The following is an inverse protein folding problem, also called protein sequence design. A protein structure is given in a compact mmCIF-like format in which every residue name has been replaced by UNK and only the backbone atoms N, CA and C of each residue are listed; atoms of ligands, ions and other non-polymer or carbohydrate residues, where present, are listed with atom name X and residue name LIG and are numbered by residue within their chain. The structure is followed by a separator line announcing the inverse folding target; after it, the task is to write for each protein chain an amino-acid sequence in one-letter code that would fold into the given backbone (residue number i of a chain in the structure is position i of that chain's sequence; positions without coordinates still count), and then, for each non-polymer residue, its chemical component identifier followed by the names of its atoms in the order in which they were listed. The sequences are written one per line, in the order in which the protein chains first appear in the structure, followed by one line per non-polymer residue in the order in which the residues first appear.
data_IF_947227234269
#
_entry.id   IF_947227234269
#
_cell.length_a   1.000
_cell.length_b   1.000
_cell.length_c   1.000
_cell.angle_alpha   90.00
_cell.angle_beta   90.00
_cell.angle_gamma   90.00
#
_symmetry.space_group_name_H-M   'P 1'
#
loop_
_entity.id
_entity.type
_entity.pdbx_description
1 polymer ?
#
# COMPACT_ATOMS: atom_id res chain seq x y z
N UNK A 1 9.92 -24.12 62.24
CA UNK A 1 10.42 -22.62 63.75
C UNK A 1 11.04 -21.79 62.81
N UNK A 2 9.73 -20.38 63.03
CA UNK A 2 9.76 -19.29 63.90
C UNK A 2 10.58 -17.99 62.53
N UNK A 3 10.34 -16.96 62.79
CA UNK A 3 9.58 -16.02 63.22
C UNK A 3 8.75 -15.18 61.88
N UNK A 4 7.60 -14.85 61.81
CA UNK A 4 6.84 -13.44 62.23
C UNK A 4 7.81 -11.69 62.73
N UNK A 5 7.33 -11.05 61.83
CA UNK A 5 7.29 -10.05 61.91
C UNK A 5 6.48 -8.90 61.36
N UNK A 6 5.30 -8.78 61.64
CA UNK A 6 4.04 -7.20 61.25
C UNK A 6 4.84 -6.04 61.88
N UNK A 7 4.74 -5.23 61.18
CA UNK A 7 4.68 -3.57 61.83
C UNK A 7 3.67 -2.88 60.61
N UNK A 8 2.72 -3.13 61.51
CA UNK A 8 1.75 -1.67 61.02
C UNK A 8 1.66 -0.69 61.85
N UNK A 9 2.12 0.51 60.97
CA UNK A 9 1.61 1.82 61.29
C UNK A 9 0.64 2.66 60.96
N UNK A 10 -0.12 3.08 61.91
CA UNK A 10 -1.75 4.04 61.21
C UNK A 10 -1.16 5.43 61.23
N UNK A 11 -1.87 6.17 60.25
CA UNK A 11 -2.70 7.41 60.60
C UNK A 11 -2.43 8.82 60.80
N UNK A 12 -2.66 9.46 59.41
CA UNK A 12 -3.00 10.86 59.61
C UNK A 12 -3.91 11.53 58.33
N UNK A 13 -5.18 11.74 58.65
CA UNK A 13 -5.98 12.54 58.21
C UNK A 13 -5.56 13.74 58.30
N UNK A 14 -5.44 15.11 57.42
CA UNK A 14 -6.15 16.11 57.85
C UNK A 14 -6.73 16.65 56.33
N UNK A 15 -8.22 16.59 57.25
CA UNK A 15 -9.30 17.66 55.95
C UNK A 15 -9.17 19.13 56.23
N UNK A 16 -9.15 19.80 55.37
CA UNK A 16 -8.72 21.28 55.08
C UNK A 16 -10.03 21.82 53.84
N UNK A 17 -10.90 22.25 54.71
CA UNK A 17 -12.26 23.07 54.14
C UNK A 17 -12.21 24.25 54.12
N UNK A 18 -12.49 24.76 52.72
CA UNK A 18 -13.53 25.47 51.92
C UNK A 18 -12.63 27.12 52.42
N UNK A 19 -13.14 28.05 51.14
CA UNK A 19 -14.37 28.90 50.97
C UNK A 19 -14.10 29.68 49.62
N UNK A 20 -15.67 28.96 49.51
CA UNK A 20 -16.34 29.74 48.32
C UNK A 20 -16.30 31.16 48.92
N UNK A 21 -15.58 32.39 48.13
CA UNK A 21 -16.49 33.71 47.93
C UNK A 21 -17.45 34.39 46.37
N UNK A 22 -18.67 33.90 46.55
CA UNK A 22 -19.25 34.86 45.39
C UNK A 22 -19.54 36.48 45.77
N UNK A 23 -18.65 37.44 44.77
CA UNK A 23 -19.56 38.31 44.79
C UNK A 23 -19.73 39.33 43.52
N UNK A 24 -20.58 39.34 42.88
CA UNK A 24 -20.61 40.14 41.41
C UNK A 24 -20.71 41.77 41.55
N UNK A 25 -20.58 42.08 40.39
CA UNK A 25 -21.21 43.37 40.13
C UNK A 25 -20.93 43.46 38.35
N UNK A 26 -22.38 43.87 38.31
CA UNK A 26 -22.90 44.35 36.35
C UNK A 26 -22.00 45.42 36.65
N UNK A 27 -21.15 45.99 35.52
CA UNK A 27 -21.52 47.10 34.65
C UNK A 27 -21.47 46.71 32.93
N UNK A 28 -22.00 47.36 32.52
CA UNK A 28 -21.84 47.47 31.04
C UNK A 28 -20.84 48.20 30.42
N UNK A 29 -20.40 48.11 29.54
CA UNK A 29 -20.18 48.67 27.93
C UNK A 29 -19.53 48.21 26.91
N UNK A 30 -19.88 47.96 25.78
CA UNK A 30 -19.95 47.79 24.19
C UNK A 30 -18.50 47.88 24.06
N UNK A 31 -18.45 46.91 23.58
CA UNK A 31 -16.99 46.74 22.32
C UNK A 31 -16.80 45.12 21.79
N UNK A 32 -17.78 45.35 20.69
CA UNK A 32 -17.64 44.98 19.25
C UNK A 32 -16.47 44.49 18.94
N UNK A 33 -15.75 43.70 19.27
CA UNK A 33 -14.33 42.78 18.62
C UNK A 33 -14.84 41.73 18.67
N UNK A 34 -15.67 41.00 17.00
CA UNK A 34 -15.45 39.67 16.61
C UNK A 34 -13.89 39.10 16.56
N UNK A 35 -13.56 39.27 16.99
CA UNK A 35 -12.54 37.58 16.83
C UNK A 35 -12.61 36.53 16.76
N UNK A 36 -14.10 36.12 15.64
CA UNK A 36 -13.82 34.83 15.91
C UNK A 36 -12.55 33.92 15.67
N UNK A 37 -11.95 32.70 16.24
CA UNK A 37 -11.23 32.16 16.01
C UNK A 37 -12.06 31.03 15.24
N UNK A 38 -11.31 31.55 13.86
CA UNK A 38 -11.74 30.08 12.73
C UNK A 38 -10.84 28.91 13.30
N UNK A 39 -11.58 28.44 14.49
CA UNK A 39 -10.80 26.81 14.80
C UNK A 39 -11.34 25.91 14.06
N UNK A 40 -9.97 26.10 13.24
CA UNK A 40 -9.81 24.77 11.92
C UNK A 40 -9.87 23.38 12.38
N UNK A 41 -10.86 22.80 11.36
CA UNK A 41 -11.50 21.11 12.04
C UNK A 41 -10.13 20.19 11.74
N UNK A 42 -10.17 19.72 12.75
CA UNK A 42 -9.12 18.40 12.13
C UNK A 42 -9.61 17.02 11.82
N UNK A 43 -9.42 17.14 10.51
CA UNK A 43 -9.56 15.61 9.76
C UNK A 43 -8.18 14.44 10.06
N UNK A 44 -8.71 13.53 10.16
CA UNK A 44 -8.01 12.30 10.39
C UNK A 44 -7.68 11.73 8.62
N UNK A 45 -6.55 10.68 8.90
CA UNK A 45 -5.93 10.27 7.57
C UNK A 45 -5.82 8.74 8.17
N UNK A 46 -6.13 7.97 8.13
CA UNK A 46 -5.60 6.48 8.82
C UNK A 46 -4.77 5.57 7.10
N UNK A 47 -3.79 4.95 8.56
CA UNK A 47 -3.23 4.39 7.36
C UNK A 47 -2.93 2.73 8.04
N UNK A 48 -2.98 1.83 7.15
CA UNK A 48 -2.98 0.37 7.64
C UNK A 48 -2.06 0.29 6.35
N UNK A 49 -0.65 -0.58 7.52
CA UNK A 49 0.74 -1.38 6.47
C UNK A 49 1.27 -1.94 7.27
N UNK A 50 2.41 -2.91 6.82
CA UNK A 50 3.11 -3.70 6.99
C UNK A 50 4.66 -2.55 7.78
N UNK A 51 4.26 -2.39 8.93
CA UNK A 51 5.10 -1.20 9.81
C UNK A 51 6.27 -2.36 10.18
N UNK A 52 6.03 -3.71 10.79
CA UNK A 52 6.86 -4.11 11.21
C UNK A 52 7.21 -5.66 10.53
N UNK A 53 8.40 -6.37 10.93
CA UNK A 53 7.85 -7.50 10.03
C UNK A 53 8.70 -7.78 9.26
N UNK A 54 8.36 -8.57 7.74
CA UNK A 54 9.89 -9.01 6.77
C UNK A 54 9.12 -8.04 5.46
N UNK A 55 8.15 -7.82 5.69
CA UNK A 55 7.65 -6.22 4.28
C UNK A 55 7.76 -4.82 5.02
N UNK A 56 8.12 -4.83 6.35
CA UNK A 56 8.09 -3.41 6.79
C UNK A 56 9.02 -2.13 6.03
N UNK A 57 10.16 -2.60 4.92
CA UNK A 57 10.59 -2.03 4.21
C UNK A 57 9.71 -1.01 3.20
N UNK A 58 8.71 -1.97 2.40
CA UNK A 58 7.58 -1.56 1.81
C UNK A 58 6.64 -0.41 2.64
N UNK A 59 6.34 -1.41 4.16
CA UNK A 59 4.97 -0.65 4.69
C UNK A 59 5.77 0.71 5.09
N UNK A 60 6.84 0.86 5.55
CA UNK A 60 7.92 2.50 6.29
C UNK A 60 7.44 2.81 4.95
N UNK A 61 7.71 2.72 3.70
CA UNK A 61 7.95 3.35 2.62
C UNK A 61 7.12 4.13 2.32
N UNK A 62 5.63 3.23 2.53
CA UNK A 62 4.16 3.38 1.87
C UNK A 62 3.89 4.79 3.34
N UNK A 63 3.89 4.40 4.54
CA UNK A 63 3.73 5.41 5.84
C UNK A 63 4.63 7.01 5.71
N UNK A 64 5.50 6.86 5.89
CA UNK A 64 6.56 7.89 5.04
C UNK A 64 6.00 8.84 4.11
N UNK A 65 5.81 8.23 3.21
CA UNK A 65 4.95 9.08 1.83
C UNK A 65 3.78 9.40 2.10
N UNK A 66 2.99 8.73 2.58
CA UNK A 66 1.85 9.76 3.20
C UNK A 66 1.58 11.08 4.56
N UNK A 67 2.87 10.22 5.19
CA UNK A 67 3.10 11.78 6.06
C UNK A 67 3.43 12.73 5.46
N UNK A 68 4.45 12.91 4.65
CA UNK A 68 4.61 13.76 3.45
C UNK A 68 3.92 14.16 2.28
N UNK A 69 2.61 13.68 2.35
CA UNK A 69 1.62 14.26 1.84
C UNK A 69 0.92 15.24 2.67
N UNK A 70 0.31 14.67 3.86
CA UNK A 70 0.06 15.37 4.81
C UNK A 70 0.62 16.89 5.37
N UNK A 71 1.78 16.54 5.66
CA UNK A 71 2.57 17.77 5.84
C UNK A 71 2.74 18.71 4.25
N UNK A 72 2.64 18.10 3.52
CA UNK A 72 2.90 18.95 2.93
C UNK A 72 1.13 19.95 2.23
N UNK A 73 0.38 18.71 2.26
CA UNK A 73 -1.16 19.93 2.50
C UNK A 73 -1.24 21.04 3.46
N UNK A 74 -1.05 20.70 4.64
CA UNK A 74 -0.58 21.32 5.64
C UNK A 74 0.04 22.96 5.60
N UNK A 75 1.46 22.57 5.12
CA UNK A 75 2.24 23.86 4.88
C UNK A 75 1.46 24.75 3.61
N UNK A 76 0.90 24.20 3.20
CA UNK A 76 0.40 24.45 1.64
C UNK A 76 -1.14 25.28 1.68
N UNK A 77 -1.61 25.15 3.36
CA UNK A 77 -2.90 24.87 3.69
C UNK A 77 -4.08 25.17 2.72
N UNK A 78 -3.69 23.73 2.33
CA UNK A 78 -4.24 23.31 0.69
C UNK A 78 -5.93 22.85 0.90
N UNK A 79 -6.43 23.03 2.10
CA UNK A 79 -7.86 23.17 2.47
C UNK A 79 -7.84 24.13 3.58
N UNK A 80 -8.79 25.05 3.12
CA UNK A 80 -9.28 26.48 3.97
C UNK A 80 -9.64 26.00 4.89
N UNK A 81 -9.12 26.12 6.54
CA UNK A 81 -9.52 25.74 7.35
C UNK A 81 -9.85 24.19 8.15
N UNK A 82 -8.74 23.58 7.46
CA UNK A 82 -8.84 21.95 7.95
C UNK A 82 -7.20 21.79 7.86
N UNK A 83 -6.46 20.97 9.20
CA UNK A 83 -5.30 20.18 9.25
C UNK A 83 -5.72 19.09 9.10
N UNK A 84 -4.80 18.49 8.29
CA UNK A 84 -4.71 16.73 8.45
C UNK A 84 -3.77 16.13 9.55
N UNK A 85 -4.14 14.87 9.65
CA UNK A 85 -3.23 14.27 10.71
C UNK A 85 -3.45 12.46 10.08
N UNK A 86 -2.02 12.19 10.28
CA UNK A 86 -2.07 10.74 10.64
C UNK A 86 -2.13 9.94 11.66
N UNK A 87 -2.91 8.85 11.40
CA UNK A 87 -3.10 7.76 12.25
C UNK A 87 -2.31 6.17 11.44
N UNK A 88 -1.47 6.04 12.11
CA UNK A 88 -0.67 4.60 11.27
C UNK A 88 -1.01 3.21 12.41
N UNK A 89 -1.58 1.97 11.77
CA UNK A 89 -1.91 0.82 12.26
C UNK A 89 -0.79 0.29 11.04
N UNK A 90 -0.46 -1.24 12.58
CA UNK A 90 0.74 -2.08 11.74
C UNK A 90 0.04 -3.04 11.57
N UNK A 91 -0.31 -3.85 10.13
CA UNK A 91 -1.22 -4.91 9.65
C UNK A 91 -0.25 -6.28 10.08
N UNK A 92 1.28 -6.00 10.11
CA UNK A 92 2.12 -7.39 9.70
C UNK A 92 2.00 -7.98 8.69
N UNK A 93 1.41 -7.92 7.69
CA UNK A 93 1.00 -8.35 6.39
C UNK A 93 -0.14 -9.41 6.52
N UNK A 94 -0.35 -9.55 7.76
CA UNK A 94 -1.68 -10.50 8.50
C UNK A 94 -3.04 -10.18 8.51
N UNK A 95 -3.91 -10.07 7.41
CA UNK A 95 -5.51 -10.08 7.06
C UNK A 95 -6.04 -10.16 8.84
N UNK A 96 -6.16 -11.01 9.74
CA UNK A 96 -6.42 -10.72 10.97
C UNK A 96 -6.03 -9.58 11.76
N UNK A 97 -4.77 -9.32 11.44
CA UNK A 97 -4.72 -7.46 12.14
C UNK A 97 -4.67 -6.46 11.18
N UNK A 98 -5.06 -6.62 10.10
CA UNK A 98 -5.43 -6.30 8.83
C UNK A 98 -7.46 -5.56 9.12
N UNK A 99 -8.26 -6.54 9.71
CA UNK A 99 -9.73 -6.56 10.31
C UNK A 99 -9.58 -5.99 11.06
N UNK A 100 -8.85 -6.09 12.37
CA UNK A 100 -8.86 -5.99 13.63
C UNK A 100 -8.58 -4.13 13.74
N UNK A 101 -7.45 -3.85 12.70
CA UNK A 101 -7.04 -2.13 12.45
C UNK A 101 -8.50 -1.50 11.55
N UNK A 102 -8.82 -2.17 10.73
CA UNK A 102 -9.84 -1.89 9.94
C UNK A 102 -10.95 -1.23 11.27
N UNK A 103 -11.56 -2.41 12.16
CA UNK A 103 -12.20 -1.86 13.33
C UNK A 103 -12.04 -0.96 14.13
N UNK A 104 -10.75 -0.75 14.14
CA UNK A 104 -10.58 0.54 15.39
C UNK A 104 -10.35 1.38 14.40
N UNK A 105 -10.20 2.03 12.97
CA UNK A 105 -9.86 2.97 11.87
C UNK A 105 -11.24 3.54 11.81
N UNK A 106 -12.37 2.41 12.06
CA UNK A 106 -13.83 3.02 12.09
C UNK A 106 -14.71 3.82 12.49
N UNK A 107 -13.67 3.11 13.80
CA UNK A 107 -14.54 3.62 15.73
C UNK A 107 -13.80 5.17 15.90
N UNK A 108 -12.94 5.59 15.17
CA UNK A 108 -12.68 6.98 15.33
C UNK A 108 -13.22 8.08 14.17
N UNK A 109 -14.38 8.57 14.38
CA UNK A 109 -15.00 9.64 13.45
C UNK A 109 -14.57 10.40 12.98
N UNK A 110 -13.25 10.80 13.32
CA UNK A 110 -12.34 12.69 13.01
C UNK A 110 -11.56 11.16 11.64
N UNK A 111 -11.88 10.06 11.43
CA UNK A 111 -10.87 9.54 10.23
C UNK A 111 -11.79 9.53 8.89
N UNK A 112 -11.69 10.34 7.76
CA UNK A 112 -12.45 10.44 6.64
C UNK A 112 -12.15 9.81 5.77
N UNK A 113 -10.98 9.02 5.45
CA UNK A 113 -10.05 8.32 4.51
C UNK A 113 -8.93 6.91 5.31
N UNK A 114 -8.46 6.07 4.29
CA UNK A 114 -7.26 5.24 4.93
C UNK A 114 -6.56 5.02 4.05
N UNK A 115 -5.63 5.17 3.92
CA UNK A 115 -4.50 4.62 2.94
C UNK A 115 -3.95 3.62 3.02
N UNK A 116 -3.72 2.60 2.36
CA UNK A 116 -3.64 1.15 2.54
C UNK A 116 -4.71 0.29 2.28
N UNK A 117 -4.33 -0.99 2.57
CA UNK A 117 -3.32 -1.77 3.03
C UNK A 117 -2.01 -2.36 1.97
N UNK A 118 -1.38 -2.57 2.22
CA UNK A 118 -0.20 -3.30 0.96
C UNK A 118 -0.43 -4.59 0.84
N UNK A 119 -0.88 -5.73 1.20
CA UNK A 119 -1.65 -6.64 0.69
C UNK A 119 -2.88 -7.22 0.51
N UNK A 120 -3.23 -7.78 -0.99
CA UNK A 120 -4.26 -7.78 -1.16
C UNK A 120 -5.02 -8.82 -0.28
N UNK A 121 -4.61 -9.78 0.30
CA UNK A 121 -5.09 -10.93 1.47
C UNK A 121 -5.66 -9.71 2.46
N UNK A 122 -4.64 -8.73 2.74
CA UNK A 122 -5.25 -7.82 3.88
C UNK A 122 -6.11 -7.05 3.46
N UNK A 123 -6.35 -6.48 2.07
CA UNK A 123 -7.66 -5.39 2.16
C UNK A 123 -8.65 -6.80 1.58
N UNK A 124 -8.73 -7.66 1.43
CA UNK A 124 -10.09 -8.77 1.23
C UNK A 124 -10.56 -8.41 3.03
N UNK A 125 -9.80 -8.53 3.94
CA UNK A 125 -10.10 -8.65 5.37
C UNK A 125 -10.89 -7.43 5.95
N UNK A 126 -10.47 -6.54 5.35
CA UNK A 126 -11.10 -4.64 5.27
C UNK A 126 -11.83 -4.38 4.90
N UNK A 127 -12.11 -4.61 3.40
CA UNK A 127 -13.12 -3.74 2.34
C UNK A 127 -14.38 -3.79 3.24
N UNK A 128 -15.16 -5.27 3.58
CA UNK A 128 -16.32 -5.23 4.24
C UNK A 128 -16.32 -4.05 5.58
N UNK A 129 -15.94 -3.65 6.19
CA UNK A 129 -15.77 -3.56 7.42
C UNK A 129 -15.62 -1.83 7.17
N UNK A 130 -15.03 -1.50 5.89
CA UNK A 130 -15.00 -0.15 5.80
C UNK A 130 -16.12 0.43 4.90
N UNK A 131 -16.63 -0.23 4.07
CA UNK A 131 -17.50 -0.05 3.27
C UNK A 131 -18.72 0.07 3.90
N UNK A 132 -19.48 -0.67 5.33
CA UNK A 132 -20.67 -0.77 5.90
C UNK A 132 -20.48 0.45 6.93
N UNK A 133 -19.04 1.14 6.86
CA UNK A 133 -18.59 2.50 7.57
C UNK A 133 -18.84 3.62 7.13
N UNK A 134 -18.70 3.62 5.20
CA UNK A 134 -18.73 4.57 3.86
C UNK A 134 -17.53 4.93 4.27
N UNK A 135 -16.46 4.77 5.00
CA UNK A 135 -14.69 4.85 4.57
C UNK A 135 -14.28 4.64 4.02
N UNK A 136 -13.75 5.76 3.04
CA UNK A 136 -13.14 5.24 1.64
C UNK A 136 -12.12 4.62 2.31
N UNK A 137 -11.52 3.95 1.20
CA UNK A 137 -9.96 3.12 1.29
C UNK A 137 -9.15 3.61 0.28
N UNK A 138 -7.74 3.76 0.03
CA UNK A 138 -7.19 3.67 -1.13
C UNK A 138 -5.95 3.27 -0.96
N UNK A 139 -5.86 2.38 -1.65
CA UNK A 139 -4.63 1.44 -1.47
C UNK A 139 -3.47 1.85 -2.63
N UNK A 140 -2.40 2.30 -2.12
CA UNK A 140 -1.69 2.71 -3.29
C UNK A 140 -0.35 1.36 -3.54
N UNK A 141 -1.31 0.08 -3.63
CA UNK A 141 -0.44 -1.54 -3.79
C UNK A 141 -0.82 -2.56 -3.96
N UNK A 142 -2.30 -2.85 -3.75
CA UNK A 142 -3.29 -3.47 -3.94
C UNK A 142 -2.83 -4.08 -5.66
N UNK A 143 -3.10 -5.17 -5.78
CA UNK A 143 -3.31 -5.54 -8.04
C UNK A 143 -3.84 -6.74 -7.79
N UNK A 144 -4.51 -7.06 -6.45
CA UNK A 144 -5.24 -8.64 -7.67
C UNK A 144 -6.94 -7.30 -8.00
N UNK A 145 -7.27 -8.15 -9.11
CA UNK A 145 -8.65 -7.47 -10.07
C UNK A 145 -9.45 -8.29 -8.95
N UNK A 146 -9.46 -9.10 -8.26
CA UNK A 146 -10.80 -9.17 -7.53
C UNK A 146 -11.39 -8.67 -6.46
N UNK A 147 -9.96 -7.60 -5.64
CA UNK A 147 -10.72 -6.54 -4.93
C UNK A 147 -11.98 -5.30 -5.59
N UNK A 148 -11.77 -4.97 -6.76
CA UNK A 148 -12.05 -4.29 -7.05
C UNK A 148 -13.85 -4.73 -8.02
N UNK A 149 -13.13 -5.59 -8.96
CA UNK A 149 -14.05 -5.85 -10.12
C UNK A 149 -14.63 -7.11 -9.48
N UNK A 150 -14.63 -7.93 -8.47
CA UNK A 150 -15.14 -9.22 -8.11
C UNK A 150 -14.79 -10.23 -8.35
N UNK A 151 -15.50 -11.26 -8.12
CA UNK A 151 -14.46 -12.49 -8.11
C UNK A 151 -14.12 -13.01 -9.29
N UNK A 152 -15.47 -13.03 -10.33
CA UNK A 152 -15.73 -13.50 -11.54
C UNK A 152 -14.73 -12.33 -12.87
N UNK A 153 -13.89 -11.68 -12.29
CA UNK A 153 -13.49 -10.10 -13.39
C UNK A 153 -12.83 -11.02 -14.44
N UNK A 154 -11.97 -12.41 -14.43
CA UNK A 154 -11.42 -13.29 -15.12
C UNK A 154 -12.51 -13.51 -16.78
N UNK A 155 -13.67 -13.72 -16.31
CA UNK A 155 -14.85 -14.40 -16.98
C UNK A 155 -15.73 -13.21 -17.44
N UNK A 156 -15.12 -12.02 -17.43
CA UNK A 156 -16.16 -10.97 -18.15
C UNK A 156 -17.13 -10.32 -17.23
N UNK A 157 -17.50 -10.93 -15.76
CA UNK A 157 -18.67 -10.22 -15.07
C UNK A 157 -18.05 -9.63 -14.08
N UNK A 158 -17.96 -8.82 -14.70
CA UNK A 158 -17.43 -7.47 -13.56
C UNK A 158 -18.39 -7.04 -12.99
N UNK A 159 -17.86 -7.13 -11.36
CA UNK A 159 -19.45 -6.30 -10.67
C UNK A 159 -17.85 -5.73 -9.53
N UNK A 160 -18.00 -4.47 -9.09
CA UNK A 160 -17.76 -3.57 -7.79
C UNK A 160 -18.51 -4.09 -6.64
N UNK A 161 -17.73 -5.09 -6.13
CA UNK A 161 -18.42 -5.04 -4.96
C UNK A 161 -18.25 -4.25 -3.39
N UNK A 162 -17.13 -3.10 -3.79
CA UNK A 162 -17.52 -2.36 -2.65
C UNK A 162 -16.75 -0.76 -3.47
N UNK A 163 -18.11 0.08 -2.83
CA UNK A 163 -17.79 0.88 -3.71
C UNK A 163 -16.74 2.42 -2.78
N UNK A 164 -16.50 2.03 -1.49
CA UNK A 164 -15.41 3.03 -0.30
C UNK A 164 -14.30 2.13 -0.84
N UNK A 165 -14.03 1.50 -2.15
CA UNK A 165 -12.71 0.77 -2.22
C UNK A 165 -12.27 1.67 -3.71
N UNK A 166 -10.64 2.11 -3.43
CA UNK A 166 -9.85 2.95 -4.35
C UNK A 166 -8.74 2.22 -4.38
N UNK A 167 -7.97 2.57 -5.55
CA UNK A 167 -6.43 2.23 -5.88
C UNK A 167 -5.61 2.75 -6.48
N UNK A 168 -4.59 3.47 -6.53
CA UNK A 168 -3.38 3.98 -7.67
C UNK A 168 -2.69 3.55 -8.51
N UNK A 169 -2.74 2.06 -7.25
CA UNK A 169 -1.83 1.05 -8.07
C UNK A 169 -2.53 0.57 -9.08
N UNK A 170 -1.77 -0.04 -10.66
CA UNK A 170 -2.58 -0.81 -11.59
C UNK A 170 -2.90 -2.25 -11.21
N UNK A 171 -3.26 -2.78 -11.85
CA UNK A 171 -4.23 -4.68 -11.66
C UNK A 171 -2.91 -6.05 -11.88
N UNK A 172 -2.92 -6.71 -11.77
CA UNK A 172 -2.83 -7.89 -12.36
C UNK A 172 -3.26 -8.76 -13.49
N UNK A 173 -4.39 -7.87 -13.61
CA UNK A 173 -4.86 -8.20 -15.10
C UNK A 173 -4.31 -7.73 -16.25
N UNK A 174 -3.50 -6.61 -15.95
CA UNK A 174 -2.25 -6.22 -17.02
C UNK A 174 -0.98 -6.65 -16.73
N UNK A 175 -0.59 -6.48 -15.37
CA UNK A 175 0.56 -6.60 -14.79
C UNK A 175 0.94 -8.19 -15.12
N UNK A 176 0.66 -9.03 -15.07
CA UNK A 176 1.10 -10.53 -15.48
C UNK A 176 1.36 -10.82 -17.14
N UNK A 177 0.45 -10.32 -17.70
CA UNK A 177 0.56 -10.46 -18.96
C UNK A 177 1.83 -9.30 -19.99
N UNK A 178 1.85 -8.59 -19.20
CA UNK A 178 2.67 -7.56 -19.19
C UNK A 178 4.46 -8.16 -19.07
N UNK A 179 4.35 -9.12 -18.32
CA UNK A 179 5.41 -9.84 -17.50
C UNK A 179 5.52 -10.86 -18.41
N UNK A 180 4.65 -11.84 -18.69
CA UNK A 180 4.65 -12.18 -19.92
C UNK A 180 5.08 -12.48 -21.44
N UNK A 181 5.01 -11.26 -21.54
CA UNK A 181 5.08 -10.80 -23.32
C UNK A 181 6.13 -10.37 -23.12
N UNK A 182 6.72 -9.68 -21.97
CA UNK A 182 8.34 -9.50 -21.90
C UNK A 182 9.24 -10.63 -22.01
N UNK A 183 8.97 -11.45 -20.85
CA UNK A 183 9.69 -12.64 -20.76
C UNK A 183 9.45 -13.60 -21.90
N UNK A 184 8.42 -13.96 -22.57
CA UNK A 184 8.36 -14.45 -24.14
C UNK A 184 8.98 -13.93 -25.45
N UNK A 185 8.36 -12.94 -25.40
CA UNK A 185 8.53 -11.91 -26.80
C UNK A 185 10.01 -10.89 -26.70
N UNK A 186 10.59 -10.87 -25.45
CA UNK A 186 12.05 -10.22 -25.14
C UNK A 186 13.22 -10.91 -24.74
N UNK A 187 13.02 -11.80 -23.22
CA UNK A 187 13.64 -12.31 -23.21
C UNK A 187 14.24 -13.70 -23.50
N UNK A 188 13.53 -14.18 -24.36
CA UNK A 188 13.16 -15.11 -25.40
C UNK A 188 13.27 -16.60 -24.20
N UNK A 189 12.28 -16.64 -23.32
CA UNK A 189 12.29 -17.76 -22.40
C UNK A 189 10.83 -18.39 -23.20
N UNK A 190 10.94 -19.87 -23.04
CA UNK A 190 9.73 -20.34 -23.55
C UNK A 190 9.53 -21.64 -22.54
N UNK A 191 9.97 -22.05 -21.29
CA UNK A 191 9.62 -22.65 -20.57
C UNK A 191 9.84 -22.49 -19.23
N UNK A 192 8.35 -22.08 -18.83
CA UNK A 192 8.04 -21.14 -17.42
C UNK A 192 7.93 -22.75 -16.20
N UNK A 193 8.58 -22.52 -14.75
CA UNK A 193 8.09 -23.02 -14.01
C UNK A 193 7.57 -22.14 -12.72
N UNK A 194 6.50 -21.91 -12.55
CA UNK A 194 5.65 -21.28 -11.84
C UNK A 194 5.48 -21.71 -10.53
N UNK A 195 5.45 -20.53 -9.92
CA UNK A 195 5.40 -20.69 -8.12
C UNK A 195 4.87 -19.70 -8.00
N UNK A 196 3.74 -19.99 -6.48
CA UNK A 196 3.53 -18.98 -6.18
C UNK A 196 3.33 -19.22 -4.23
N UNK A 197 3.04 -18.27 -3.56
CA UNK A 197 2.71 -18.04 -2.21
C UNK A 197 1.34 -18.09 -1.68
N UNK A 198 0.54 -18.79 -2.34
CA UNK A 198 -0.69 -18.92 -2.12
C UNK A 198 -2.02 -18.25 -1.71
N UNK A 199 -1.55 -16.77 -1.59
CA UNK A 199 -2.06 -15.54 -1.14
C UNK A 199 -2.78 -15.26 -2.26
N UNK A 200 -3.77 -14.29 -2.09
CA UNK A 200 -4.46 -13.22 -3.25
C UNK A 200 -3.60 -12.60 -4.32
N UNK A 201 -2.98 -12.02 -3.87
CA UNK A 201 -1.79 -11.32 -4.60
C UNK A 201 -0.85 -12.07 -5.87
N UNK A 202 0.12 -13.15 -4.55
CA UNK A 202 1.06 -14.02 -5.29
C UNK A 202 0.49 -15.12 -6.22
N UNK A 203 -0.76 -15.58 -5.94
CA UNK A 203 -1.29 -17.18 -6.84
C UNK A 203 -2.26 -16.12 -7.90
N UNK A 204 -2.68 -14.94 -7.54
CA UNK A 204 -3.43 -14.40 -8.97
C UNK A 204 -2.97 -13.74 -9.36
N UNK A 205 -1.54 -13.02 -9.81
CA UNK A 205 -0.29 -13.06 -10.77
C UNK A 205 0.06 -14.10 -11.48
N UNK A 206 0.54 -14.79 -10.55
CA UNK A 206 0.93 -16.07 -11.47
C UNK A 206 -0.06 -16.80 -12.48
N UNK A 207 -1.11 -16.91 -11.93
CA UNK A 207 -2.26 -17.14 -12.61
C UNK A 207 -2.30 -15.95 -13.85
N UNK A 208 -2.23 -14.85 -13.98
CA UNK A 208 -2.45 -14.05 -15.04
C UNK A 208 -1.19 -14.11 -15.94
N UNK A 209 -0.69 -14.15 -15.04
CA UNK A 209 1.06 -14.31 -16.12
C UNK A 209 1.07 -15.99 -17.05
N UNK A 210 0.44 -16.84 -16.33
CA UNK A 210 0.62 -17.98 -16.96
C UNK A 210 -0.23 -18.39 -17.86
N UNK A 211 -1.99 -17.89 -18.05
CA UNK A 211 -2.80 -17.32 -18.96
C UNK A 211 -1.78 -16.32 -20.42
N UNK A 212 -1.52 -15.42 -20.40
CA UNK A 212 -0.83 -15.17 -21.87
C UNK A 212 0.52 -15.39 -22.05
N UNK A 213 1.01 -15.66 -20.74
CA UNK A 213 2.48 -16.89 -21.43
C UNK A 213 2.30 -18.06 -22.19
N UNK A 214 1.21 -18.97 -21.86
CA UNK A 214 0.36 -19.66 -22.66
C UNK A 214 0.03 -19.58 -24.06
N UNK A 215 -0.66 -18.57 -23.98
CA UNK A 215 -1.88 -17.82 -25.06
C UNK A 215 -0.44 -17.89 -26.18
N UNK A 216 0.69 -16.82 -25.76
CA UNK A 216 1.86 -16.39 -26.81
C UNK A 216 2.53 -17.92 -26.94
N UNK A 217 2.11 -19.26 -26.63
CA UNK A 217 2.92 -20.28 -27.23
C UNK A 217 4.02 -21.06 -25.97
N UNK A 218 4.81 -20.30 -24.97
CA UNK A 218 4.98 -20.61 -23.87
C UNK A 218 4.45 -21.88 -23.37
N UNK A 219 5.21 -22.60 -22.61
CA UNK A 219 4.58 -23.87 -21.76
C UNK A 219 5.25 -23.93 -20.94
N UNK A 220 4.06 -23.90 -20.00
CA UNK A 220 4.44 -24.41 -18.56
C UNK A 220 4.67 -25.46 -17.90
N UNK A 221 6.26 -26.04 -17.69
CA UNK A 221 6.55 -27.58 -17.49
C UNK A 221 6.24 -28.03 -16.11
N UNK A 222 6.09 -27.15 -14.62
CA UNK A 222 5.99 -27.34 -13.70
C UNK A 222 5.30 -26.28 -12.82
N UNK A 223 4.44 -26.53 -11.73
CA UNK A 223 3.85 -25.04 -10.85
C UNK A 223 4.15 -26.20 -9.27
N UNK A 224 4.20 -25.04 -8.65
CA UNK A 224 4.80 -25.53 -6.97
C UNK A 224 4.12 -24.07 -6.31
N UNK A 225 3.35 -25.07 -5.46
CA UNK A 225 3.05 -23.53 -4.28
C UNK A 225 3.37 -23.82 -2.97
N UNK A 226 4.00 -22.44 -2.41
CA UNK A 226 5.13 -22.52 -0.95
C UNK A 226 4.63 -21.62 0.48
N UNK A 227 4.70 -21.99 0.89
CA UNK A 227 3.55 -21.04 2.05
C UNK A 227 4.97 -19.75 2.19
N UNK A 228 4.15 -18.74 2.49
CA UNK A 228 4.97 -17.11 2.69
C UNK A 228 6.11 -17.49 3.66
N UNK A 229 6.05 -17.92 4.94
CA UNK A 229 7.06 -18.27 5.80
C UNK A 229 7.98 -19.22 5.31
N UNK A 230 8.22 -19.80 4.30
CA UNK A 230 9.17 -21.25 4.13
C UNK A 230 10.58 -20.05 3.87
N UNK A 231 11.53 -20.63 4.29
CA UNK A 231 12.87 -20.71 4.61
C UNK A 231 13.77 -21.72 3.75
N UNK A 232 13.02 -22.96 3.62
CA UNK A 232 14.05 -24.11 2.93
C UNK A 232 13.37 -24.62 1.60
N UNK A 233 13.84 -23.65 0.21
CA UNK A 233 13.22 -23.61 -0.46
C UNK A 233 13.86 -25.48 -1.27
N UNK A 234 14.80 -26.14 -0.87
CA UNK A 234 15.83 -27.13 -1.29
C UNK A 234 14.98 -28.12 -2.03
N UNK A 235 13.78 -28.27 -1.94
CA UNK A 235 12.88 -29.56 -2.96
C UNK A 235 12.53 -29.13 -4.18
N UNK A 236 11.89 -27.79 -3.66
CA UNK A 236 11.42 -26.71 -4.98
C UNK A 236 12.83 -26.36 -5.88
N UNK A 237 14.13 -26.21 -5.16
CA UNK A 237 14.83 -25.70 -6.49
C UNK A 237 15.74 -26.75 -7.02
N UNK A 238 15.02 -28.02 -6.48
CA UNK A 238 15.44 -29.54 -7.33
C UNK A 238 14.64 -29.38 -8.34
N UNK A 239 13.40 -29.76 -7.94
CA UNK A 239 12.05 -29.87 -9.00
C UNK A 239 12.71 -28.85 -9.81
N UNK A 240 12.96 -27.28 -9.84
CA UNK A 240 13.25 -26.16 -10.99
C UNK A 240 13.99 -26.94 -11.77
N UNK A 241 15.65 -27.10 -11.28
CA UNK A 241 16.57 -27.62 -11.74
C UNK A 241 16.39 -28.76 -12.82
N UNK A 242 15.56 -29.89 -12.20
CA UNK A 242 15.36 -30.92 -13.10
C UNK A 242 14.19 -31.07 -14.29
N UNK A 243 13.32 -29.68 -13.94
CA UNK A 243 12.47 -29.50 -15.03
C UNK A 243 12.87 -29.44 -16.46
N UNK A 244 14.43 -28.74 -16.34
CA UNK A 244 14.14 -28.01 -17.68
C UNK A 244 13.52 -26.28 -18.08
N UNK A 245 13.15 -25.60 -17.05
CA UNK A 245 12.39 -24.49 -17.32
C UNK A 245 14.13 -23.49 -17.33
N UNK A 246 13.39 -22.48 -18.27
CA UNK A 246 14.57 -21.28 -18.74
C UNK A 246 14.01 -20.31 -17.85
N UNK A 247 13.01 -20.17 -17.01
CA UNK A 247 12.15 -18.66 -16.48
C UNK A 247 11.45 -19.89 -15.20
N UNK A 248 11.75 -19.13 -14.30
CA UNK A 248 10.87 -19.41 -13.07
C UNK A 248 10.26 -17.59 -12.64
N UNK A 249 8.70 -18.01 -12.90
CA UNK A 249 8.02 -17.06 -11.90
C UNK A 249 7.45 -17.02 -11.00
N UNK A 250 7.59 -16.24 -10.00
CA UNK A 250 7.41 -16.22 -8.58
C UNK A 250 6.15 -14.82 -8.42
N UNK A 251 4.87 -15.85 -8.21
CA UNK A 251 3.75 -14.90 -8.04
C UNK A 251 4.23 -14.55 -6.13
N UNK A 252 4.14 -13.26 -5.88
CA UNK A 252 4.35 -13.07 -3.75
C UNK A 252 5.78 -12.46 -3.72
N UNK A 253 5.82 -12.40 -2.65
CA UNK A 253 6.97 -10.92 -2.05
C UNK A 253 8.20 -11.42 -1.97
N UNK A 254 9.34 -10.47 -1.76
CA UNK A 254 10.78 -10.44 -1.80
C UNK A 254 10.99 -11.14 -0.41
N UNK A 255 10.49 -11.34 0.99
CA UNK A 255 11.01 -12.05 1.95
C UNK A 255 10.80 -13.72 1.01
N UNK A 256 10.03 -14.15 0.59
CA UNK A 256 10.25 -15.34 0.31
C UNK A 256 11.26 -15.51 -0.99
N UNK A 257 10.96 -14.55 -1.84
CA UNK A 257 11.12 -14.88 -3.81
C UNK A 257 13.15 -14.54 -3.25
N UNK A 258 13.47 -13.83 -2.57
CA UNK A 258 14.66 -13.63 -2.49
C UNK A 258 15.77 -14.95 -2.02
N UNK A 259 15.12 -16.01 -0.72
CA UNK A 259 16.09 -17.21 -0.38
C UNK A 259 15.49 -18.31 -1.37
N UNK A 260 14.87 -18.10 -1.86
CA UNK A 260 13.80 -18.89 -3.13
C UNK A 260 15.05 -18.93 -4.55
N UNK A 261 15.35 -17.74 -5.10
CA UNK A 261 16.06 -17.28 -5.97
C UNK A 261 17.60 -17.71 -5.70
N UNK A 262 18.26 -17.75 -4.45
CA UNK A 262 18.93 -17.98 -4.10
C UNK A 262 19.19 -20.05 -4.00
N UNK A 263 18.54 -20.27 -3.69
CA UNK A 263 18.50 -21.73 -3.65
C UNK A 263 18.73 -22.17 -4.30
N UNK A 264 17.50 -21.62 -5.77
CA UNK A 264 17.36 -22.25 -7.18
C UNK A 264 18.75 -22.11 -7.98
N UNK A 265 19.55 -21.09 -7.56
CA UNK A 265 20.64 -20.75 -8.20
C UNK A 265 22.25 -21.62 -7.78
N UNK A 266 21.66 -21.74 -6.30
CA UNK A 266 22.76 -22.59 -5.52
C UNK A 266 22.58 -24.38 -6.03
N UNK A 267 21.44 -24.69 -6.36
CA UNK A 267 21.16 -25.88 -6.84
C UNK A 267 21.62 -26.16 -8.55
N UNK A 268 22.06 -25.16 -9.03
CA UNK A 268 22.70 -24.84 -10.56
C UNK A 268 21.93 -25.17 -11.28
N UNK A 269 20.34 -24.60 -11.12
CA UNK A 269 19.52 -24.64 -11.99
C UNK A 269 19.92 -22.85 -12.86
N UNK A 270 19.78 -22.84 -13.78
CA UNK A 270 20.16 -22.24 -15.48
C UNK A 270 18.61 -21.22 -15.77
N UNK A 271 18.37 -20.85 -14.73
CA UNK A 271 16.69 -19.97 -14.77
C UNK A 271 16.80 -18.31 -14.48
N UNK A 272 16.11 -17.60 -14.80
CA UNK A 272 15.79 -16.18 -14.63
C UNK A 272 14.46 -16.30 -13.77
N UNK A 273 14.71 -15.99 -12.48
CA UNK A 273 13.96 -15.72 -11.29
C UNK A 273 12.92 -14.31 -11.93
N UNK A 274 11.28 -14.14 -12.12
CA UNK A 274 10.50 -13.40 -12.51
C UNK A 274 9.53 -13.10 -11.43
N UNK A 275 9.74 -12.04 -11.23
CA UNK A 275 7.68 -11.82 -10.34
C UNK A 275 7.19 -10.22 -10.64
N UNK A 276 6.35 -10.18 -9.44
CA UNK A 276 5.48 -9.13 -10.00
C UNK A 276 6.58 -7.81 -9.46
N UNK A 277 5.73 -6.38 -8.78
CA UNK A 277 5.79 -5.60 -8.26
C UNK A 277 6.43 -5.55 -7.00
N UNK A 278 5.89 -6.62 -5.86
CA UNK A 278 6.51 -6.99 -4.87
C UNK A 278 7.81 -7.39 -4.33
N UNK A 279 8.40 -7.90 -5.77
CA UNK A 279 9.98 -8.33 -5.94
C UNK A 279 10.63 -6.64 -6.45
N UNK A 280 10.39 -5.75 -6.23
CA UNK A 280 10.20 -4.36 -6.84
C UNK A 280 11.28 -3.66 -5.85
N UNK A 281 12.55 -4.54 -5.00
CA UNK A 281 12.28 -3.92 -3.26
C UNK A 281 14.44 -4.55 -3.64
N UNK A 282 15.48 -3.24 -3.22
CA UNK A 282 16.66 -3.73 -3.19
C UNK A 282 17.31 -4.96 -1.86
N UNK A 283 15.56 -4.91 -1.09
CA UNK A 283 15.46 -6.00 0.08
C UNK A 283 15.74 -7.63 -0.47
N UNK A 284 15.00 -7.33 -2.17
CA UNK A 284 15.28 -9.04 -2.80
C UNK A 284 16.74 -9.27 -3.36
N UNK A 285 17.98 -8.41 -3.42
CA UNK A 285 18.52 -8.19 -4.02
C UNK A 285 19.70 -8.83 -2.87
N UNK A 286 19.22 -8.32 -1.38
CA UNK A 286 20.06 -8.96 -0.56
C UNK A 286 19.76 -9.98 -0.23
N UNK A 287 18.74 -10.65 -0.21
CA UNK A 287 18.21 -11.96 0.65
C UNK A 287 19.20 -12.63 -0.72
N UNK A 288 18.68 -12.80 -1.65
CA UNK A 288 18.88 -13.17 -3.21
C UNK A 288 20.71 -13.37 -2.86
N UNK A 289 21.53 -12.62 -2.60
CA UNK A 289 22.54 -12.18 -2.32
C UNK A 289 22.87 -11.56 -4.48
N UNK A 290 23.91 -10.82 -4.51
CA UNK A 290 23.88 -9.76 -5.78
C UNK A 290 23.80 -10.62 -6.95
N UNK A 291 25.37 -11.92 -6.81
CA UNK A 291 25.30 -12.37 -7.76
C UNK A 291 24.41 -13.59 -7.81
N UNK A 292 23.54 -13.66 -7.31
CA UNK A 292 22.52 -15.15 -7.51
C UNK A 292 21.44 -14.33 -8.01
N UNK A 293 20.91 -12.79 -7.65
CA UNK A 293 19.80 -12.11 -8.26
C UNK A 293 20.44 -11.16 -9.70
N UNK A 294 21.92 -11.67 -9.92
CA UNK A 294 21.96 -10.91 -11.59
C UNK A 294 21.49 -11.16 -12.64
N UNK A 295 20.84 -10.99 -13.23
CA UNK A 295 19.50 -11.08 -14.58
C UNK A 295 18.35 -10.78 -14.10
N UNK A 296 17.90 -11.39 -12.31
CA UNK A 296 16.36 -11.44 -12.76
C UNK A 296 15.46 -10.39 -12.68
N UNK A 297 14.50 -10.68 -12.87
CA UNK A 297 13.32 -9.58 -13.39
C UNK A 297 12.21 -9.62 -12.81
N UNK A 298 12.15 -7.98 -12.32
CA UNK A 298 10.35 -7.61 -11.69
C UNK A 298 10.15 -6.47 -12.48
N UNK A 299 8.73 -6.49 -12.60
CA UNK A 299 7.62 -6.12 -13.03
C UNK A 299 7.32 -4.87 -12.31
N UNK A 300 6.92 -3.76 -11.90
CA UNK A 300 6.45 -2.90 -11.18
C UNK A 300 5.65 -1.84 -11.77
N UNK A 301 4.33 -1.25 -11.07
CA UNK A 301 3.21 -0.39 -11.54
C UNK A 301 4.16 0.74 -11.67
N UNK A 302 3.55 1.48 -13.10
CA UNK A 302 3.44 3.16 -12.92
C UNK A 302 4.94 2.98 -13.89
N UNK A 303 5.51 4.14 -14.49
CA UNK A 303 6.91 4.42 -14.68
C UNK A 303 8.18 4.73 -13.57
N UNK A 304 9.52 4.78 -14.13
CA UNK A 304 10.54 5.08 -13.04
C UNK A 304 10.07 6.41 -12.00
N UNK A 305 9.61 6.04 -11.22
CA UNK A 305 9.29 7.49 -10.79
C UNK A 305 10.69 8.96 -10.81
N UNK A 306 12.08 8.44 -10.18
CA UNK A 306 13.16 9.18 -10.51
C UNK A 306 12.80 9.66 -12.17
N UNK A 307 12.07 9.03 -12.94
CA UNK A 307 12.28 9.78 -14.38
C UNK A 307 10.95 10.73 -14.72
N UNK A 308 10.10 11.10 -13.45
CA UNK A 308 9.12 12.02 -13.68
C UNK A 308 8.94 12.98 -13.50
N UNK A 309 8.90 14.50 -14.19
CA UNK A 309 8.95 16.09 -13.59
C UNK A 309 7.87 16.00 -12.85
N UNK A 310 6.87 15.42 -12.73
CA UNK A 310 6.07 15.35 -11.41
C UNK A 310 6.39 14.91 -9.87
N UNK A 311 7.71 14.13 -9.99
CA UNK A 311 7.93 13.37 -8.91
C UNK A 311 9.32 14.20 -8.33
N UNK A 312 9.77 15.34 -9.23
CA UNK A 312 10.66 16.42 -8.54
C UNK A 312 10.97 16.62 -6.93
N UNK A 313 9.22 17.23 -6.64
CA UNK A 313 9.26 18.21 -5.85
C UNK A 313 9.02 17.27 -4.66
N UNK A 314 8.47 15.28 -4.69
CA UNK A 314 8.08 14.53 -3.53
C UNK A 314 9.54 13.85 -3.29
N UNK A 315 10.85 13.54 -4.31
CA UNK A 315 12.04 13.35 -4.13
C UNK A 315 12.68 13.93 -3.53
N UNK A 316 12.84 15.44 -3.68
CA UNK A 316 13.54 16.44 -3.14
C UNK A 316 13.05 16.38 -1.91
N UNK A 317 11.57 16.49 -1.39
CA UNK A 317 10.96 16.84 0.10
C UNK A 317 11.29 15.24 0.80
N UNK A 318 10.65 14.19 0.59
CA UNK A 318 11.16 13.13 0.86
C UNK A 318 12.97 12.49 1.13
N UNK A 319 13.61 13.32 0.32
CA UNK A 319 15.27 13.16 0.92
C UNK A 319 15.20 14.24 2.10
N UNK A 320 14.67 15.54 1.93
CA UNK A 320 14.67 16.68 3.30
C UNK A 320 13.88 16.36 4.32
N UNK A 321 13.14 14.98 4.21
CA UNK A 321 12.15 14.78 5.50
C UNK A 321 12.86 13.77 6.34
N UNK A 322 13.55 13.74 6.30
CA UNK A 322 14.78 12.85 7.63
C UNK A 322 14.46 11.48 7.72
N UNK A 323 13.46 11.31 7.03
CA UNK A 323 12.79 9.55 6.77
C UNK A 323 14.60 9.01 6.59
N UNK A 324 14.13 7.69 7.85
CA UNK A 324 15.60 6.47 7.43
C UNK A 324 15.16 5.63 6.52
N UNK A 325 14.13 5.35 6.20
CA UNK A 325 13.42 4.51 5.17
C UNK A 325 13.42 4.56 3.92
N UNK A 326 14.23 4.18 2.83
CA UNK A 326 13.44 4.48 1.17
C UNK A 326 11.91 4.53 1.43
N UNK A 327 11.90 5.52 0.23
CA UNK A 327 10.34 5.29 -0.41
C UNK A 327 9.35 4.20 -1.10
N UNK A 328 10.67 3.06 -1.28
CA UNK A 328 10.54 1.56 -2.26
C UNK A 328 9.79 2.44 -3.28
N UNK A 329 9.08 1.18 -3.70
CA UNK A 329 8.43 0.63 -4.92
C UNK A 329 6.93 1.42 -4.31
N UNK A 330 6.18 1.72 -3.60
CA UNK A 330 4.83 2.16 -3.49
C UNK A 330 5.12 3.96 -3.06
N UNK A 331 6.16 4.52 -2.04
CA UNK A 331 6.16 5.88 -1.99
C UNK A 331 5.15 6.64 -2.43
N UNK A 332 5.09 6.41 -4.05
CA UNK A 332 4.83 8.02 -4.43
C UNK A 332 3.66 7.43 -4.82
N UNK A 333 3.03 6.15 -4.79
CA UNK A 333 1.58 6.05 -4.89
C UNK A 333 0.94 6.17 -3.68
N UNK A 334 1.42 5.96 -2.83
CA UNK A 334 0.97 6.21 -1.39
C UNK A 334 0.90 8.03 -1.08
N UNK A 335 1.50 8.68 -1.48
CA UNK A 335 1.48 10.04 -1.87
C UNK A 335 0.34 10.52 -2.71
N UNK A 336 0.08 10.03 -3.44
CA UNK A 336 -0.88 10.10 -4.37
C UNK A 336 -1.92 9.44 -4.08
N UNK A 337 -2.31 8.63 -2.89
CA UNK A 337 -3.60 7.95 -2.73
C UNK A 337 -3.87 8.49 -1.38
N UNK A 338 -3.14 9.15 -0.63
CA UNK A 338 -3.40 10.21 0.25
C UNK A 338 -3.75 11.59 -0.34
N UNK A 339 -3.15 11.73 -1.13
CA UNK A 339 -3.44 13.25 -1.98
C UNK A 339 -4.86 13.08 -2.61
N UNK A 340 -5.49 11.93 -3.32
CA UNK A 340 -6.62 11.58 -3.48
C UNK A 340 -8.09 11.90 -2.70
N UNK A 341 -7.38 11.23 -1.23
CA UNK A 341 -8.49 11.72 -0.30
C UNK A 341 -8.04 13.37 -0.08
N UNK A 342 -7.56 13.70 0.72
CA UNK A 342 -7.31 15.10 0.48
C UNK A 342 -7.83 16.15 -0.82
N UNK A 343 -7.83 15.81 -1.52
CA UNK A 343 -8.88 16.07 -2.92
C UNK A 343 -10.40 16.00 -2.49
N UNK A 344 -10.38 14.70 -2.23
CA UNK A 344 -11.98 14.43 -2.06
C UNK A 344 -12.35 15.13 -1.09
N UNK A 345 -11.92 15.29 0.50
CA UNK A 345 -12.03 15.71 1.19
C UNK A 345 -12.30 17.41 1.08
N UNK A 346 -11.16 18.13 0.01
CA UNK A 346 -11.54 19.60 -0.18
C UNK A 346 -13.05 20.02 -0.97
N UNK A 347 -13.17 18.48 -2.14
CA UNK A 347 -14.32 19.08 -2.82
C UNK A 347 -15.46 18.87 -1.90
N UNK A 348 -15.61 18.13 -0.44
CA UNK A 348 -16.51 18.17 0.35
C UNK A 348 -17.00 19.15 0.74
N UNK A 349 -15.39 20.36 1.93
CA UNK A 349 -15.82 20.75 2.73
C UNK A 349 -15.79 22.54 1.52
N UNK A 350 -15.49 22.06 0.42
CA UNK A 350 -15.96 23.51 -0.56
C UNK A 350 -16.95 23.41 -1.18
N UNK A 351 -17.44 22.10 -1.39
CA UNK A 351 -19.12 21.87 -1.31
C UNK A 351 -19.90 22.54 -0.64
N UNK A 352 -19.72 22.52 0.48
CA UNK A 352 -20.03 22.90 2.33
C UNK A 352 -20.05 24.05 2.98
N UNK A 353 -19.78 24.89 2.16
CA UNK A 353 -19.71 26.29 2.36
C UNK A 353 -18.11 26.27 3.22
N UNK A 354 -17.15 25.50 3.15
CA UNK A 354 -16.28 26.02 4.06
C UNK A 354 -16.18 24.71 5.12
N UNK A 355 -16.82 24.11 5.26
CA UNK A 355 -17.23 22.58 6.47
C UNK A 355 -17.32 21.31 6.50
N UNK A 356 -17.09 20.56 7.05
CA UNK A 356 -17.33 19.34 7.12
C UNK A 356 -18.93 19.08 7.61
N UNK A 357 -19.96 18.84 6.37
CA UNK A 357 -21.35 17.87 7.13
C UNK A 357 -20.81 16.38 7.70
N UNK A 358 -22.41 16.17 8.21
CA UNK A 358 -22.48 14.96 8.87
C UNK A 358 -21.93 13.61 8.77
N UNK A 359 -22.26 13.53 7.45
CA UNK A 359 -22.42 12.56 6.48
C UNK A 359 -20.90 12.61 5.65
N UNK A 360 -19.55 13.34 6.29
CA UNK A 360 -18.73 13.62 5.46
C UNK A 360 -17.84 12.25 5.11
N UNK A 361 -18.27 11.11 5.76
CA UNK A 361 -17.82 9.79 5.29
C UNK A 361 -18.14 9.16 3.80
N UNK A 362 -19.49 9.62 3.56
CA UNK A 362 -19.96 9.34 2.21
C UNK A 362 -19.55 10.39 1.19
N UNK A 363 -19.67 11.28 1.67
CA UNK A 363 -19.21 12.22 0.90
C UNK A 363 -17.82 12.21 0.34
N UNK A 364 -16.96 11.83 1.29
CA UNK A 364 -15.74 11.61 0.85
C UNK A 364 -15.54 10.30 -0.28
N UNK A 365 -16.26 9.35 0.02
CA UNK A 365 -16.27 8.48 -1.21
C UNK A 365 -16.91 8.59 -2.11
N UNK A 366 -18.20 9.56 -2.27
CA UNK A 366 -18.77 10.04 -3.82
C UNK A 366 -17.09 11.22 -4.31
N UNK A 367 -16.54 12.11 -3.48
CA UNK A 367 -16.16 12.64 -4.05
C UNK A 367 -14.98 11.90 -5.31
N UNK A 368 -14.05 11.31 -4.66
CA UNK A 368 -13.17 10.38 -4.79
C UNK A 368 -13.65 9.50 -6.10
N UNK A 369 -14.75 9.31 -6.40
CA UNK A 369 -14.99 8.66 -7.82
C UNK A 369 -14.40 10.31 -8.53
N UNK A 370 -14.48 11.11 -8.65
CA UNK A 370 -14.76 12.00 -9.34
C UNK A 370 -13.17 13.44 -9.24
N UNK A 371 -12.28 12.57 -8.49
CA UNK A 371 -10.92 13.19 -8.24
C UNK A 371 -9.97 12.83 -9.72
N UNK A 372 -9.50 13.84 -10.08
CA UNK A 372 -8.65 13.76 -11.18
C UNK A 372 -7.74 14.70 -10.95
N UNK A 373 -6.35 14.68 -10.65
CA UNK A 373 -5.30 15.77 -10.85
C UNK A 373 -4.04 15.24 -11.29
N UNK A 374 -2.92 16.03 -11.18
CA UNK A 374 -1.40 15.48 -11.77
C UNK A 374 -1.03 15.31 -10.76
N UNK A 375 -0.70 13.80 -10.34
CA UNK A 375 0.22 13.18 -8.99
C UNK A 375 1.87 13.05 -8.72
N UNK A 376 2.44 12.88 -8.15
CA UNK A 376 3.57 12.40 -8.65
C UNK A 376 3.92 11.32 -9.48
N UNK A 377 2.89 10.15 -9.36
CA UNK A 377 2.97 9.03 -10.51
C UNK A 377 2.61 9.61 -11.93
N UNK A 378 2.07 10.80 -12.26
CA UNK A 378 1.40 10.98 -13.31
C UNK A 378 -0.29 11.09 -13.07
N UNK A 379 -1.09 11.18 -14.42
CA UNK A 379 -2.14 11.52 -14.00
C UNK A 379 -3.20 10.71 -12.65
N UNK A 380 -3.53 11.12 -12.10
CA UNK A 380 -4.85 10.48 -10.91
C UNK A 380 -5.85 10.35 -11.07
N UNK A 381 -6.28 9.35 -11.53
CA UNK A 381 -7.95 9.55 -11.52
C UNK A 381 -8.49 7.96 -10.94
N UNK A 382 -10.16 7.76 -10.95
CA UNK A 382 -10.34 6.05 -11.11
C UNK A 382 -11.55 6.29 -12.17
N UNK A 383 -11.59 4.97 -12.47
CA UNK A 383 -12.23 3.95 -13.50
C UNK A 383 -13.55 3.46 -12.43
N UNK A 384 -14.84 3.33 -13.17
CA UNK A 384 -16.26 2.80 -12.49
C UNK A 384 -16.03 1.63 -11.20
N UNK A 385 -14.84 0.92 -11.32
CA UNK A 385 -14.73 -0.09 -10.32
C UNK A 385 -13.13 0.69 -9.35
N UNK A 386 -12.91 2.02 -9.45
CA UNK A 386 -12.24 2.40 -8.82
C UNK A 386 -11.23 2.00 -8.40
N UNK A 387 -10.18 1.38 -9.64
CA UNK A 387 -9.48 1.37 -10.50
C UNK A 387 -8.66 2.46 -10.96
N UNK A 388 -7.13 2.65 -10.59
CA UNK A 388 -6.86 3.59 -11.03
C UNK A 388 -6.13 3.82 -13.30
N UNK A 389 -6.92 5.16 -13.60
CA UNK A 389 -6.67 5.13 -15.18
C UNK A 389 -5.42 4.89 -15.62
N UNK A 390 -4.15 5.37 -14.85
CA UNK A 390 -3.10 5.12 -15.31
C UNK A 390 -2.65 3.23 -15.30
N UNK A 391 -2.55 3.01 -16.31
CA UNK A 391 -2.05 1.59 -16.83
C UNK A 391 -0.78 1.26 -16.98
N UNK A 392 0.30 2.18 -17.20
CA UNK A 392 1.65 1.95 -17.39
C UNK A 392 2.51 1.16 -16.35
N UNK A 393 3.07 0.22 -16.69
CA UNK A 393 4.38 -0.34 -15.81
C UNK A 393 5.45 -0.22 -17.02
N UNK A 394 6.65 -0.78 -15.62
CA UNK A 394 8.05 -0.93 -16.66
C UNK A 394 8.55 -2.44 -15.62
N UNK A 395 9.37 -2.92 -16.85
CA UNK A 395 10.20 -3.75 -16.07
C UNK A 395 11.92 -3.27 -15.84
N UNK A 396 12.02 -4.12 -14.51
CA UNK A 396 13.14 -4.12 -13.83
C UNK A 396 13.94 -5.01 -14.14
N UNK A 397 15.53 -5.22 -14.66
CA UNK A 397 16.17 -6.29 -14.51
C UNK A 397 17.83 -6.11 -13.15
N UNK A 398 18.03 -6.72 -12.27
CA UNK A 398 18.94 -6.45 -11.54
C UNK A 398 20.46 -6.78 -12.16
N UNK A 399 20.89 -5.65 -12.70
CA UNK A 399 22.30 -5.25 -12.68
C UNK A 399 23.43 -4.73 -12.17
N UNK A 400 24.44 -5.65 -11.81
CA UNK A 400 25.58 -5.11 -10.62
C UNK A 400 24.36 -4.69 -9.48
N UNK A 401 24.17 -5.35 -8.67
CA UNK A 401 23.17 -5.40 -7.68
C UNK A 401 22.40 -4.32 -7.38
N UNK A 402 21.51 -3.56 -8.98
CA UNK A 402 20.59 -3.21 -8.13
C UNK A 402 19.67 -3.74 -8.91
N UNK A 403 18.35 -2.99 -8.97
CA UNK A 403 17.48 -2.93 -10.18
C UNK A 403 17.63 -1.82 -11.09
N UNK A 404 17.46 -1.80 -12.66
CA UNK A 404 17.29 -1.07 -13.69
C UNK A 404 16.27 -1.42 -14.51
N UNK A 405 15.34 0.05 -14.91
CA UNK A 405 14.69 -0.10 -16.12
C UNK A 405 14.77 -0.70 -17.10
N UNK A 406 14.29 -1.29 -18.17
CA UNK A 406 14.48 -2.35 -19.17
C UNK A 406 13.48 -1.39 -20.53
N UNK A 407 12.33 -1.55 -20.00
CA UNK A 407 11.22 -1.57 -20.75
C UNK A 407 10.00 -1.19 -19.68
N UNK A 408 9.34 0.02 -20.14
CA UNK A 408 8.03 0.74 -19.62
C UNK A 408 7.19 0.82 -20.72
N UNK A 409 5.88 0.82 -20.76
CA UNK A 409 4.65 0.40 -21.53
C UNK A 409 3.31 0.29 -20.83
N UNK A 410 2.23 0.00 -22.04
CA UNK A 410 0.96 -0.75 -21.07
C UNK A 410 0.87 -1.67 -21.94
N UNK A 411 0.19 -2.70 -21.54
CA UNK A 411 -0.53 -3.71 -21.91
C UNK A 411 -1.61 -3.60 -23.17
N UNK A 412 -1.18 -4.32 -23.89
CA UNK A 412 -2.51 -4.46 -25.04
C UNK A 412 -1.99 -2.45 -25.78
N UNK A 413 -1.03 -2.25 -25.53
CA UNK A 413 -0.62 -0.46 -26.22
C UNK A 413 0.13 -0.51 -27.38
#
# INVERSE_FOLDING_TARGET
MRNRSLLILTTAVTAGALTLTACGSRDDKGGSGGGGASGGVTVTIGLDAPLTGELSALGLGIKNSADLAIQTANKKEYVKGVTFKLVALDDQGQPSSGQQNATKLVADKSILGVVGPLNSSVAESMQKVFDDAKLAEVSPANTNPSLSQGPNWATGDKKRSYTSYFRTATTDAIQGPFAAQYVYNKAKKTKAFIIDDKKTYGAGLAGTFKGEFEKLGGKVIGTEHVNPDTKDFSAVATKVKSSGADVVYYGGEYPAAGPLAKQIKEAGAKVTVVGGDALYSPEYVKLAGAAAAEGDIATSVGSPIESLPSAKEFLANYKNGGYKEAYEAYGGYSYDSTWSIIEAVKKVVDGNGGKLPDDARAKVVEALQSVSFDGVTGKVSFDEFGDTTNKQLTVYTVKNGAYVPVESGTFGG
#
